data_IF_746333132512
#
_entry.id   IF_746333132512
#
_cell.length_a   1.000
_cell.length_b   1.000
_cell.length_c   1.000
_cell.angle_alpha   90.00
_cell.angle_beta   90.00
_cell.angle_gamma   90.00
#
_symmetry.space_group_name_H-M   'P 1'
#
loop_
_entity.id
_entity.type
_entity.pdbx_description
1 polymer ?
#
# COMPACT_ATOMS: atom_id res chain seq x y z
N UNK A 1 -5.34 18.72 -7.38
CA UNK A 1 -4.21 18.31 -5.84
C UNK A 1 -4.28 17.94 -4.84
N UNK A 2 -5.69 17.27 -5.03
CA UNK A 2 -6.60 17.49 -3.50
C UNK A 2 -6.63 16.48 -2.40
N UNK A 3 -5.90 15.47 -3.12
CA UNK A 3 -5.79 14.38 -2.16
C UNK A 3 -4.67 14.55 -1.42
N UNK A 4 -3.65 14.58 -2.10
CA UNK A 4 -1.77 14.16 -1.66
C UNK A 4 -1.26 15.90 -0.79
N UNK A 5 -2.52 16.81 -1.34
CA UNK A 5 -1.65 18.06 -0.22
C UNK A 5 -2.44 18.20 0.65
N UNK A 6 -3.26 17.94 1.34
CA UNK A 6 -4.01 17.72 2.58
C UNK A 6 -3.18 16.63 3.51
N UNK A 7 -2.53 15.18 2.99
CA UNK A 7 -1.98 14.72 3.26
C UNK A 7 -0.03 15.07 3.54
N UNK A 8 0.23 15.55 3.18
CA UNK A 8 1.32 16.45 2.85
C UNK A 8 1.56 17.02 3.80
N UNK A 9 0.63 18.29 3.91
CA UNK A 9 0.48 19.23 5.27
C UNK A 9 0.25 18.79 6.92
N UNK A 10 -0.26 17.45 7.04
CA UNK A 10 -0.35 16.55 7.98
C UNK A 10 0.86 15.76 8.24
N UNK A 11 1.99 16.01 7.32
CA UNK A 11 3.34 14.81 7.44
C UNK A 11 2.95 13.41 7.20
N UNK A 12 1.88 13.02 7.00
CA UNK A 12 1.46 11.80 6.48
C UNK A 12 2.31 11.24 5.07
N UNK A 13 1.86 12.17 4.46
CA UNK A 13 3.31 11.71 2.95
C UNK A 13 4.44 12.46 3.17
N UNK A 14 5.28 12.49 2.24
CA UNK A 14 6.30 13.27 2.38
C UNK A 14 5.58 14.22 1.04
N UNK A 15 6.09 15.62 1.55
CA UNK A 15 5.72 16.34 0.18
C UNK A 15 6.40 16.61 -0.98
N UNK A 16 5.36 16.91 -2.22
CA UNK A 16 6.69 16.50 -3.45
C UNK A 16 6.07 18.01 -4.25
N UNK A 17 7.19 18.38 -4.76
CA UNK A 17 6.81 19.48 -6.00
C UNK A 17 5.82 18.81 -7.11
N UNK A 18 5.93 19.41 -8.15
CA UNK A 18 5.21 19.64 -9.54
C UNK A 18 6.36 18.61 -10.17
N UNK A 19 7.30 19.23 -10.21
CA UNK A 19 8.83 18.82 -10.74
C UNK A 19 8.86 17.44 -10.58
N UNK A 20 8.93 17.10 -9.15
CA UNK A 20 8.84 16.21 -8.66
C UNK A 20 8.01 14.92 -9.31
N UNK A 21 7.03 15.06 -8.95
CA UNK A 21 5.40 14.15 -9.59
C UNK A 21 5.44 14.27 -11.01
N UNK A 22 5.94 15.13 -12.11
CA UNK A 22 6.10 14.81 -13.45
C UNK A 22 7.37 14.55 -13.69
N UNK A 23 8.15 14.57 -12.89
CA UNK A 23 9.86 13.28 -13.40
C UNK A 23 9.62 12.52 -13.49
N UNK A 24 8.52 11.56 -12.44
CA UNK A 24 8.24 10.77 -12.11
C UNK A 24 6.82 9.81 -12.69
N UNK A 25 6.23 10.86 -13.42
CA UNK A 25 4.32 10.20 -12.97
C UNK A 25 4.01 8.96 -13.56
N UNK A 26 4.91 8.28 -14.49
CA UNK A 26 5.06 7.31 -15.40
C UNK A 26 4.89 5.83 -13.51
N UNK A 27 5.46 6.34 -12.69
CA UNK A 27 5.33 5.05 -11.27
C UNK A 27 4.25 5.48 -10.24
N UNK A 28 3.33 6.98 -10.82
CA UNK A 28 2.17 6.94 -10.25
C UNK A 28 0.74 6.31 -10.48
N UNK A 29 0.53 5.91 -9.84
CA UNK A 29 -1.42 5.00 -9.83
C UNK A 29 -2.20 5.82 -8.92
N UNK A 30 -3.43 5.82 -9.80
CA UNK A 30 -4.86 6.68 -8.85
C UNK A 30 -5.85 5.58 -9.14
N UNK A 31 -6.76 5.99 -8.18
CA UNK A 31 -8.14 5.35 -8.76
C UNK A 31 -9.30 6.72 -8.79
N UNK A 32 -9.71 6.23 -9.36
CA UNK A 32 -11.06 7.51 -9.47
C UNK A 32 -11.78 6.75 -9.46
N UNK A 33 -12.91 8.03 -8.85
CA UNK A 33 -14.37 7.41 -8.92
C UNK A 33 -15.50 8.70 -8.82
N UNK A 34 -16.06 8.78 -9.89
CA UNK A 34 -17.20 9.88 -10.54
C UNK A 34 -16.43 10.73 -10.61
N UNK A 35 -14.87 10.88 -10.98
CA UNK A 35 -14.17 12.44 -11.61
C UNK A 35 -13.52 12.40 -10.69
N UNK A 36 -13.56 11.72 -9.31
CA UNK A 36 -12.24 12.42 -8.39
C UNK A 36 -11.35 11.06 -7.81
N UNK A 37 -10.52 11.53 -7.62
CA UNK A 37 -9.40 10.49 -7.16
C UNK A 37 -9.16 9.64 -5.60
N UNK A 38 -9.83 9.15 -5.75
CA UNK A 38 -9.59 8.50 -4.66
C UNK A 38 -8.54 7.66 -3.65
N UNK A 39 -8.11 7.29 -4.46
CA UNK A 39 -6.61 6.59 -3.97
C UNK A 39 -5.39 7.02 -4.98
N UNK A 40 -4.47 6.57 -4.17
CA UNK A 40 -2.59 7.00 -5.13
C UNK A 40 -2.01 6.10 -4.51
N UNK A 41 -1.36 5.96 -5.39
CA UNK A 41 0.18 4.73 -4.86
C UNK A 41 1.13 5.00 -6.02
N UNK A 42 2.18 5.05 -5.65
CA UNK A 42 3.60 5.47 -6.51
C UNK A 42 4.24 3.95 -6.34
N UNK A 43 4.62 3.31 -7.12
CA UNK A 43 5.67 2.37 -7.21
C UNK A 43 6.70 2.41 -8.04
N UNK A 44 7.99 2.43 -7.07
CA UNK A 44 9.58 2.72 -7.81
C UNK A 44 10.24 1.52 -7.73
N UNK A 45 10.92 1.05 -9.45
CA UNK A 45 11.76 0.40 -9.18
C UNK A 45 12.89 0.18 -8.51
N UNK A 46 13.19 -0.71 -7.90
CA UNK A 46 15.06 -0.76 -7.43
C UNK A 46 15.89 -2.02 -7.39
N UNK A 47 16.48 -2.12 -7.73
CA UNK A 47 18.06 -3.40 -8.05
C UNK A 47 17.34 -4.26 -6.98
N UNK A 48 17.71 -5.84 -6.72
CA UNK A 48 17.32 -6.72 -6.06
C UNK A 48 15.68 -7.18 -6.39
N UNK A 49 15.47 -6.68 -7.54
CA UNK A 49 14.09 -6.92 -8.12
C UNK A 49 12.73 -6.66 -6.49
N UNK A 50 13.37 -5.49 -5.84
CA UNK A 50 12.61 -4.71 -5.11
C UNK A 50 11.79 -3.41 -5.76
N UNK A 51 10.52 -3.16 -5.43
CA UNK A 51 9.76 -2.01 -5.42
C UNK A 51 9.18 -1.16 -4.49
N UNK A 52 9.51 0.03 -4.39
CA UNK A 52 9.21 1.09 -3.34
C UNK A 52 7.43 1.24 -3.45
N UNK A 53 6.65 1.00 -2.64
CA UNK A 53 5.44 1.36 -2.36
C UNK A 53 5.45 2.97 -1.61
N UNK A 54 5.42 4.03 -2.30
CA UNK A 54 5.43 5.61 -2.20
C UNK A 54 4.22 5.92 -2.40
N UNK A 55 4.28 6.99 -1.58
CA UNK A 55 2.59 7.70 -1.63
C UNK A 55 1.47 7.36 -1.76
N UNK A 56 1.33 6.37 -0.55
CA UNK A 56 -0.19 5.81 -0.89
C UNK A 56 -0.73 6.23 0.17
N UNK A 57 -2.03 6.41 -0.48
CA UNK A 57 -2.82 7.15 1.00
C UNK A 57 -4.23 7.04 0.09
N UNK A 58 -5.66 6.85 0.79
CA UNK A 58 -6.89 6.44 0.47
C UNK A 58 -7.64 7.86 1.12
N UNK A 59 -8.32 8.42 0.17
CA UNK A 59 -9.40 9.57 0.77
C UNK A 59 -10.21 8.94 1.46
N UNK A 60 -10.07 9.61 2.90
CA UNK A 60 -10.71 9.64 4.34
C UNK A 60 -11.77 8.97 4.28
N UNK A 61 -12.93 9.20 3.37
CA UNK A 61 -14.62 8.73 2.87
C UNK A 61 -14.37 7.44 2.10
N UNK A 62 -13.29 7.06 2.01
CA UNK A 62 -13.52 5.91 1.11
C UNK A 62 -12.68 4.50 1.71
N UNK A 63 -11.85 5.16 2.91
CA UNK A 63 -11.08 4.15 3.45
C UNK A 63 -11.66 2.65 3.82
N UNK A 64 -13.05 3.05 4.07
CA UNK A 64 -13.62 1.53 4.91
C UNK A 64 -14.64 0.93 3.56
N UNK A 65 -14.34 1.24 2.41
CA UNK A 65 -14.33 0.47 1.13
C UNK A 65 -13.88 -0.12 0.53
N UNK A 66 -12.83 -0.99 0.74
CA UNK A 66 -12.13 -2.11 0.23
C UNK A 66 -10.69 -0.92 -1.09
N UNK A 67 -10.75 0.27 -0.81
CA UNK A 67 -10.33 0.56 -1.77
C UNK A 67 -8.32 1.23 -1.35
N UNK A 68 -8.10 0.41 -0.51
CA UNK A 68 -7.20 0.24 -0.06
C UNK A 68 -6.46 -0.91 -0.65
N UNK A 69 -7.04 -2.09 -0.52
CA UNK A 69 -7.20 -3.31 -0.23
C UNK A 69 -6.63 -3.68 -2.13
N UNK A 70 -7.63 -2.78 -2.79
CA UNK A 70 -7.84 -2.57 -4.50
C UNK A 70 -6.45 -1.98 -4.88
N UNK A 71 -6.24 -1.35 -4.36
CA UNK A 71 -4.87 -0.26 -4.64
C UNK A 71 -3.60 -1.36 -4.15
N UNK A 72 -3.29 -1.52 -3.42
CA UNK A 72 -2.42 -2.54 -3.03
C UNK A 72 -2.27 -3.70 -4.14
N UNK A 73 -3.44 -4.34 -4.11
CA UNK A 73 -3.26 -6.03 -4.94
C UNK A 73 -3.33 -5.25 -6.41
N UNK A 74 -3.61 -4.19 -6.98
CA UNK A 74 -3.03 -3.26 -8.55
C UNK A 74 -2.07 -3.15 -8.28
N UNK A 75 -0.80 -2.96 -6.77
CA UNK A 75 0.21 -2.41 -6.77
C UNK A 75 0.87 -3.49 -7.51
N UNK A 76 0.62 -4.98 -6.23
CA UNK A 76 1.68 -5.95 -6.40
C UNK A 76 1.56 -7.00 -7.32
N UNK A 77 0.07 -7.17 -8.16
CA UNK A 77 0.60 -7.73 -9.37
C UNK A 77 1.11 -6.83 -10.70
N UNK A 78 0.96 -5.62 -10.23
CA UNK A 78 1.99 -4.65 -11.42
C UNK A 78 3.61 -4.88 -11.05
N UNK A 79 4.11 -5.04 -9.58
CA UNK A 79 4.84 -5.51 -9.50
C UNK A 79 5.47 -6.95 -9.65
N UNK A 80 4.80 -7.91 -9.76
CA UNK A 80 5.09 -9.06 -9.88
C UNK A 80 5.48 -9.11 -11.71
N UNK A 81 4.34 -8.38 -12.46
CA UNK A 81 4.51 -8.29 -13.64
C UNK A 81 5.88 -7.73 -14.31
N UNK A 82 6.50 -6.60 -13.45
CA UNK A 82 7.82 -6.06 -13.32
C UNK A 82 8.86 -6.93 -13.16
N UNK A 83 8.67 -8.10 -12.73
CA UNK A 83 9.52 -9.39 -12.42
C UNK A 83 10.60 -8.69 -11.19
N UNK A 84 9.29 -7.63 -10.12
CA UNK A 84 10.03 -7.88 -8.57
C UNK A 84 9.61 -9.24 -7.90
N UNK A 85 10.33 -8.94 -6.84
CA UNK A 85 9.81 -10.79 -5.91
C UNK A 85 9.59 -9.98 -4.32
N UNK A 86 10.09 -8.34 -4.25
CA UNK A 86 9.67 -8.01 -3.00
C UNK A 86 9.19 -6.91 -3.41
N UNK A 87 8.79 -6.04 -1.92
CA UNK A 87 8.12 -4.66 -2.25
C UNK A 87 8.30 -4.38 -1.20
N UNK A 88 8.95 -3.14 -0.56
CA UNK A 88 8.82 -2.40 0.65
C UNK A 88 8.15 -0.63 0.91
N UNK A 89 7.62 -0.33 1.95
CA UNK A 89 7.34 1.16 1.97
C UNK A 89 8.18 1.62 2.95
N UNK A 90 7.65 2.84 3.76
CA UNK A 90 8.46 3.54 4.46
C UNK A 90 7.58 4.30 5.22
N UNK A 91 7.24 4.21 6.16
CA UNK A 91 6.51 5.00 7.33
C UNK A 91 6.79 5.85 8.74
N UNK A 92 6.69 7.43 9.29
CA UNK A 92 6.81 7.55 10.39
C UNK A 92 5.66 6.94 11.20
N UNK A 93 4.57 6.31 10.57
CA UNK A 93 3.48 5.95 11.49
C UNK A 93 3.69 4.55 11.41
N UNK A 94 2.17 3.79 12.84
CA UNK A 94 2.45 2.41 12.71
C UNK A 94 1.76 1.87 11.20
N UNK A 95 1.97 1.48 10.31
CA UNK A 95 1.17 0.60 9.63
C UNK A 95 0.63 -0.80 10.18
N UNK A 96 -0.28 -0.66 10.87
CA UNK A 96 -0.34 -1.91 10.81
C UNK A 96 -1.36 -2.59 10.01
N UNK A 97 -2.25 -1.61 8.88
CA UNK A 97 -2.70 -2.12 7.67
C UNK A 97 -1.68 -2.75 7.00
N UNK A 98 -0.80 -2.21 6.87
CA UNK A 98 0.06 -3.04 5.99
C UNK A 98 0.65 -4.49 6.38
N UNK A 99 0.92 -4.04 7.89
CA UNK A 99 1.30 -5.57 8.65
C UNK A 99 0.37 -6.69 8.61
N UNK A 100 -1.09 -6.60 8.60
CA UNK A 100 -1.96 -7.01 8.15
C UNK A 100 -2.59 -7.90 6.74
N UNK A 101 -1.81 -7.26 5.91
CA UNK A 101 -1.60 -7.03 4.47
C UNK A 101 -0.38 -7.68 4.21
N UNK A 102 0.21 -8.51 4.78
CA UNK A 102 1.89 -9.12 4.61
C UNK A 102 2.75 -8.59 4.70
N UNK A 103 2.82 -7.70 5.33
CA UNK A 103 4.31 -7.07 5.51
C UNK A 103 4.80 -6.55 6.28
N UNK A 104 5.68 -7.07 6.91
CA UNK A 104 6.65 -7.09 8.12
C UNK A 104 7.44 -6.53 8.20
N UNK A 105 7.74 -5.60 9.77
CA UNK A 105 8.47 -3.96 10.22
C UNK A 105 10.57 -5.27 9.80
N UNK A 106 10.86 -4.40 9.55
CA UNK A 106 12.26 -4.28 8.82
C UNK A 106 13.44 -3.85 9.17
N UNK A 107 14.61 -3.44 9.15
CA UNK A 107 15.73 -2.64 9.13
C UNK A 107 16.21 -2.30 7.84
N UNK A 108 16.67 -0.72 8.19
CA UNK A 108 17.20 -0.15 6.84
C UNK A 108 17.95 -1.27 6.22
N UNK A 109 19.25 -1.75 7.06
CA UNK A 109 20.31 -2.57 6.02
C UNK A 109 19.43 -3.56 5.36
N UNK A 110 18.24 -4.14 4.86
CA UNK A 110 17.57 -4.83 4.01
C UNK A 110 16.71 -4.15 2.65
N UNK A 111 16.90 -2.53 2.69
CA UNK A 111 16.81 -1.87 1.77
C UNK A 111 17.58 -1.95 0.57
N UNK A 112 17.39 -1.58 -0.22
CA UNK A 112 18.46 -2.07 -2.03
C UNK A 112 19.55 -0.55 -1.19
N UNK A 113 20.63 -0.74 -2.09
CA UNK A 113 21.81 0.19 -1.76
C UNK A 113 21.63 1.47 -2.25
N UNK A 114 20.98 1.67 -3.26
CA UNK A 114 20.62 3.38 -3.88
C UNK A 114 19.54 3.70 -2.76
N UNK A 115 19.25 3.05 -2.45
CA UNK A 115 17.62 3.71 -1.54
C UNK A 115 18.54 3.73 -0.37
N UNK A 116 18.71 2.71 1.14
CA UNK A 116 20.16 3.36 1.80
C UNK A 116 21.02 4.45 1.86
N UNK A 117 21.43 4.83 0.92
CA UNK A 117 22.40 6.32 0.79
C UNK A 117 21.26 7.44 0.55
N UNK A 118 20.24 7.64 -0.12
CA UNK A 118 19.39 8.56 -0.13
C UNK A 118 18.04 8.16 1.51
N UNK A 119 18.29 7.35 2.16
CA UNK A 119 17.32 7.64 3.77
C UNK A 119 17.22 8.63 4.51
N UNK A 120 16.04 8.97 4.54
CA UNK A 120 15.98 10.28 5.42
C UNK A 120 15.48 10.05 6.98
N UNK A 121 17.39 9.72 7.89
CA UNK A 121 17.38 9.53 9.32
C UNK A 121 16.59 10.52 10.02
N UNK A 122 16.23 11.75 9.62
CA UNK A 122 15.44 13.12 9.82
C UNK A 122 14.21 12.56 10.28
N UNK A 123 13.78 12.33 9.18
CA UNK A 123 12.11 11.54 9.58
C UNK A 123 11.90 10.19 10.68
N UNK A 124 13.35 9.10 10.77
CA UNK A 124 12.63 8.23 11.61
C UNK A 124 11.74 7.17 11.02
N UNK A 125 11.79 6.72 9.61
CA UNK A 125 10.45 6.18 9.58
C UNK A 125 10.90 4.46 9.76
N UNK A 126 10.63 3.89 9.89
CA UNK A 126 10.33 2.56 9.75
C UNK A 126 9.96 1.64 8.55
N UNK A 127 11.04 0.57 8.38
CA UNK A 127 10.76 0.25 7.15
C UNK A 127 9.79 -1.04 7.14
N UNK A 128 8.96 -1.20 6.25
CA UNK A 128 8.26 -2.24 6.05
C UNK A 128 8.29 -3.69 4.61
N UNK A 129 8.81 -4.34 4.17
CA UNK A 129 8.78 -5.22 3.66
C UNK A 129 7.92 -6.70 3.70
N UNK A 130 7.51 -6.79 2.15
CA UNK A 130 6.79 -7.94 1.75
C UNK A 130 7.25 -8.99 0.84
N UNK A 131 7.25 -10.08 1.30
CA UNK A 131 7.57 -10.91 -0.61
C UNK A 131 6.57 -11.45 -1.16
N UNK A 132 6.75 -11.04 -2.16
CA UNK A 132 5.78 -11.72 -3.68
C UNK A 132 5.73 -12.75 -3.53
N UNK A 133 4.62 -13.35 -3.88
CA UNK A 133 4.42 -14.62 -4.55
C UNK A 133 4.04 -14.29 -5.62
N UNK A 134 3.29 -15.53 -6.83
CA UNK A 134 2.46 -15.32 -8.06
C UNK A 134 1.53 -14.34 -8.10
N UNK A 135 0.71 -13.94 -9.45
CA UNK A 135 -0.43 -13.29 -9.73
C UNK A 135 -1.75 -13.90 -8.65
N UNK A 136 -1.55 -15.26 -8.79
CA UNK A 136 -2.30 -16.46 -7.76
C UNK A 136 -2.73 -16.48 -6.45
N UNK A 137 -1.56 -16.43 -6.07
CA UNK A 137 -1.49 -15.67 -4.61
C UNK A 137 -1.70 -14.72 -4.51
N UNK A 138 -1.43 -13.63 -4.98
CA UNK A 138 -2.75 -12.13 -4.89
C UNK A 138 -3.58 -12.37 -5.10
N UNK A 139 -4.04 -12.71 -6.26
CA UNK A 139 -5.44 -12.91 -6.01
C UNK A 139 -6.11 -13.79 -5.05
N UNK A 140 -5.82 -14.89 -4.69
CA UNK A 140 -6.44 -15.44 -3.32
C UNK A 140 -6.16 -15.26 -2.25
N UNK A 141 -5.34 -14.04 -2.06
CA UNK A 141 -5.51 -12.84 -0.49
C UNK A 141 -6.54 -11.90 -0.96
N UNK A 142 -6.00 -11.11 -2.04
CA UNK A 142 -7.56 -10.52 -2.42
C UNK A 142 -9.14 -11.34 -1.79
N UNK A 143 -9.47 -12.14 -2.45
CA UNK A 143 -10.73 -12.92 -2.20
C UNK A 143 -10.87 -12.99 -0.39
N UNK A 144 -9.35 -13.52 0.38
CA UNK A 144 -9.93 -14.16 1.51
C UNK A 144 -10.41 -12.27 2.16
N UNK A 145 -9.83 -11.39 1.79
CA UNK A 145 -10.13 -10.06 2.60
C UNK A 145 -11.22 -9.55 1.68
N UNK A 146 -12.14 -9.92 0.71
CA UNK A 146 -13.28 -9.67 0.64
C UNK A 146 -14.09 -10.67 0.47
N UNK A 147 -13.97 -11.63 1.23
CA UNK A 147 -14.97 -12.76 1.79
C UNK A 147 -16.17 -11.85 2.42
N UNK A 148 -17.41 -12.44 1.86
CA UNK A 148 -18.79 -11.77 2.95
C UNK A 148 -18.55 -12.22 4.23
N UNK A 149 -18.59 -11.48 5.07
CA UNK A 149 -18.92 -11.75 6.78
C UNK A 149 -19.62 -13.59 6.88
N UNK A 150 -18.69 -14.41 7.50
CA UNK A 150 -20.01 -15.79 7.53
C UNK A 150 -20.97 -14.73 7.80
N UNK A 151 -22.09 -16.29 7.83
CA UNK A 151 -23.14 -15.83 7.96
C UNK A 151 -23.63 -15.64 9.93
N UNK A 152 -23.89 -14.74 10.22
CA UNK A 152 -24.30 -14.95 11.79
C UNK A 152 -24.67 -16.50 12.33
N UNK A 153 -24.14 -17.21 13.02
CA UNK A 153 -24.20 -18.28 13.77
C UNK A 153 -25.80 -18.47 13.50
N UNK A 154 -26.36 -19.46 12.81
CA UNK A 154 -27.47 -19.75 13.14
C UNK A 154 -27.79 -19.77 14.59
N UNK A 155 -28.30 -19.13 15.30
CA UNK A 155 -28.91 -19.85 16.81
C UNK A 155 -29.49 -21.68 16.29
N UNK A 156 -29.22 -22.46 16.92
CA UNK A 156 -30.01 -23.58 17.27
C UNK A 156 -31.47 -23.73 17.72
N UNK A 157 -32.25 -23.61 16.64
CA UNK A 157 -33.55 -23.78 17.43
C UNK A 157 -34.05 -24.85 18.45
N UNK A 158 -35.02 -23.97 19.26
CA UNK A 158 -35.09 -24.99 20.34
C UNK A 158 -34.57 -24.37 21.77
N UNK A 159 -35.12 -23.89 22.81
CA UNK A 159 -36.47 -24.35 23.41
C UNK A 159 -37.44 -23.15 24.12
N UNK A 160 -38.64 -23.56 23.61
CA UNK A 160 -40.00 -23.31 24.15
C UNK A 160 -40.14 -24.53 25.28
N UNK A 161 -40.08 -23.51 26.09
CA UNK A 161 -40.41 -24.10 27.58
C UNK A 161 -41.18 -23.29 28.26
#
# INVERSE_FOLDING_TARGET
MDLIQPLARQGILKARSFEEVDRAIGTYFVCLRDGMVVAVAQLTPFSNRMGEIGCFAVHPKYRKAGRGEIMLGYIERLAVRLGMERLFCLSTQTMQWFEDHGFVSSEVSELPPEKKEKYDWGRKSKVYVKDLGDERDIDEEEKMWHAPAPPPASIPWGTYG
#
